data_IF_795763117409
#
_entry.id   IF_795763117409
#
_cell.length_a   1.000
_cell.length_b   1.000
_cell.length_c   1.000
_cell.angle_alpha   90.00
_cell.angle_beta   90.00
_cell.angle_gamma   90.00
#
_symmetry.space_group_name_H-M   'P 1'
#
loop_
_entity.id
_entity.type
_entity.pdbx_description
1 polymer ?
#
# COMPACT_ATOMS: atom_id res chain seq x y z
N UNK A 1 -0.62 8.58 -8.72
CA UNK A 1 -0.59 7.26 -8.45
C UNK A 1 0.28 7.27 -6.59
N UNK A 2 -1.00 7.06 -5.93
CA UNK A 2 -1.09 7.18 -4.65
C UNK A 2 0.02 6.25 -3.86
N UNK A 3 1.17 6.54 -3.19
CA UNK A 3 2.22 6.02 -2.61
C UNK A 3 1.58 5.15 -1.44
N UNK A 4 0.94 4.01 -1.96
CA UNK A 4 0.25 2.93 -0.74
C UNK A 4 1.74 2.39 0.32
N UNK A 5 1.38 3.30 0.95
CA UNK A 5 2.69 2.78 2.40
C UNK A 5 2.64 1.35 2.72
N UNK A 6 3.75 0.50 2.73
CA UNK A 6 4.09 -0.46 2.87
C UNK A 6 4.27 -0.96 4.46
N UNK A 7 3.18 -1.18 5.04
CA UNK A 7 3.35 -1.12 6.32
C UNK A 7 1.71 -1.35 6.23
N UNK A 8 1.99 -2.10 7.80
CA UNK A 8 0.72 -2.65 8.68
C UNK A 8 1.00 -2.88 9.96
N UNK A 9 -0.22 -2.71 10.57
CA UNK A 9 -0.25 -3.31 12.23
C UNK A 9 -0.62 -4.57 12.23
N UNK A 10 0.53 -5.72 12.90
CA UNK A 10 0.23 -6.94 13.14
C UNK A 10 -0.96 -7.19 14.19
N UNK A 11 -1.77 -8.46 13.87
CA UNK A 11 -2.41 -8.85 14.65
C UNK A 11 -2.21 -9.92 15.76
N UNK A 12 -0.95 -10.26 15.38
CA UNK A 12 -0.33 -11.08 16.47
C UNK A 12 -0.11 -10.75 17.52
N UNK A 13 0.26 -11.50 18.43
CA UNK A 13 0.29 -11.08 19.79
C UNK A 13 1.80 -11.15 20.65
N UNK A 14 2.65 -11.37 19.26
CA UNK A 14 4.31 -11.78 19.92
C UNK A 14 5.07 -11.51 18.58
N UNK A 15 6.09 -10.74 18.57
CA UNK A 15 7.07 -10.01 17.50
C UNK A 15 7.89 -10.93 17.29
N UNK A 16 8.14 -12.46 17.59
CA UNK A 16 8.25 -13.92 16.95
C UNK A 16 7.23 -14.03 16.24
N UNK A 17 6.30 -14.61 16.67
CA UNK A 17 5.28 -14.96 15.67
C UNK A 17 4.87 -14.86 14.69
N UNK A 18 4.82 -13.16 14.94
CA UNK A 18 4.79 -11.95 13.65
C UNK A 18 5.67 -12.45 12.96
N UNK A 19 6.98 -12.33 12.65
CA UNK A 19 8.47 -12.78 12.34
C UNK A 19 8.00 -14.07 11.45
N UNK A 20 7.69 -15.39 12.23
CA UNK A 20 7.28 -16.57 11.84
C UNK A 20 6.31 -16.40 10.97
N UNK A 21 5.18 -16.07 10.82
CA UNK A 21 4.01 -16.14 10.12
C UNK A 21 4.45 -15.27 8.56
N UNK A 22 5.31 -14.14 8.82
CA UNK A 22 5.60 -13.37 7.65
C UNK A 22 6.75 -13.58 6.83
N UNK A 23 7.51 -14.52 7.79
CA UNK A 23 8.36 -15.38 6.75
C UNK A 23 7.53 -17.01 6.09
N UNK A 24 7.03 -17.14 6.73
CA UNK A 24 6.03 -18.55 6.28
C UNK A 24 5.40 -17.91 4.98
N UNK A 25 4.75 -16.84 4.75
CA UNK A 25 4.08 -16.45 3.27
C UNK A 25 5.61 -16.02 2.24
N UNK A 26 6.32 -15.59 2.94
CA UNK A 26 7.51 -15.56 2.34
C UNK A 26 8.17 -16.08 1.16
N UNK A 27 8.64 -17.72 1.94
CA UNK A 27 8.76 -19.02 1.71
C UNK A 27 8.02 -19.66 0.46
N UNK A 28 6.92 -19.36 0.77
CA UNK A 28 5.54 -20.32 -0.12
C UNK A 28 5.92 -19.61 -1.38
N UNK A 29 6.47 -18.54 -2.01
CA UNK A 29 6.62 -17.86 -2.92
C UNK A 29 8.38 -18.57 -3.48
N UNK A 30 8.80 -19.12 -4.52
CA UNK A 30 9.47 -19.64 -4.89
C UNK A 30 10.74 -18.63 -5.36
N UNK A 31 10.31 -17.50 -5.57
CA UNK A 31 10.62 -16.53 -6.70
C UNK A 31 11.89 -15.88 -5.91
N UNK A 32 11.26 -16.13 -4.16
CA UNK A 32 11.47 -15.13 -3.07
C UNK A 32 12.63 -16.00 -2.13
N UNK A 33 13.70 -15.11 -1.55
CA UNK A 33 14.84 -16.16 -0.77
C UNK A 33 14.82 -15.08 0.67
N UNK A 34 14.72 -15.60 1.76
CA UNK A 34 14.26 -15.20 2.94
C UNK A 34 15.82 -14.92 4.10
N UNK A 35 16.15 -14.45 4.87
CA UNK A 35 17.48 -14.43 5.53
C UNK A 35 17.02 -13.71 6.89
N UNK A 36 17.09 -14.04 7.59
CA UNK A 36 17.38 -13.23 8.97
C UNK A 36 18.32 -12.79 9.76
N UNK A 37 18.40 -11.72 9.62
CA UNK A 37 19.60 -10.55 9.80
C UNK A 37 19.00 -9.91 11.20
N UNK A 38 18.41 -10.18 12.38
CA UNK A 38 18.59 -9.96 13.63
C UNK A 38 17.11 -10.13 14.28
N UNK A 39 16.73 -10.17 15.27
CA UNK A 39 15.18 -10.07 16.12
C UNK A 39 14.76 -9.23 14.98
N UNK A 40 13.37 -9.24 14.28
CA UNK A 40 12.08 -8.60 14.20
C UNK A 40 12.97 -8.39 12.33
N UNK A 41 14.20 -8.52 12.31
CA UNK A 41 14.96 -8.31 10.49
C UNK A 41 15.25 -9.11 9.80
N UNK A 42 14.14 -9.53 8.49
CA UNK A 42 14.33 -9.99 7.62
C UNK A 42 14.68 -9.53 6.23
N UNK A 43 15.73 -9.63 5.56
CA UNK A 43 16.30 -9.48 4.27
C UNK A 43 15.60 -10.50 3.30
N UNK A 44 15.07 -10.16 2.44
CA UNK A 44 14.24 -10.63 1.49
C UNK A 44 14.90 -10.04 -0.44
N UNK A 45 15.27 -11.31 -0.84
CA UNK A 45 15.80 -10.80 -2.17
C UNK A 45 14.58 -11.76 -3.13
N UNK A 46 14.32 -11.09 -4.45
CA UNK A 46 13.60 -11.79 -5.35
C UNK A 46 14.22 -11.92 -6.70
N UNK A 47 14.54 -13.44 -6.55
CA UNK A 47 15.21 -13.81 -7.84
C UNK A 47 14.64 -13.37 -9.11
N UNK A 48 15.39 -13.02 -9.46
CA UNK A 48 14.63 -12.23 -11.42
C UNK A 48 16.22 -12.98 -12.29
N UNK A 49 15.51 -13.30 -13.47
CA UNK A 49 16.43 -14.20 -14.28
C UNK A 49 17.35 -12.93 -15.02
N UNK A 50 16.60 -12.29 -14.98
CA UNK A 50 16.99 -11.11 -16.44
C UNK A 50 17.52 -9.96 -15.67
N UNK A 51 17.77 -9.59 -14.30
CA UNK A 51 18.24 -8.13 -13.89
C UNK A 51 19.13 -7.82 -12.79
N UNK A 52 19.03 -6.77 -12.23
CA UNK A 52 19.52 -6.59 -10.88
C UNK A 52 18.34 -6.93 -9.52
N UNK A 53 19.17 -7.97 -8.71
CA UNK A 53 18.31 -8.47 -7.74
C UNK A 53 17.24 -7.43 -7.22
N UNK A 54 15.90 -7.09 -6.78
CA UNK A 54 15.62 -6.83 -6.40
C UNK A 54 15.53 -7.04 -4.53
N UNK A 55 15.87 -6.31 -3.84
CA UNK A 55 16.32 -6.48 -2.17
C UNK A 55 15.50 -5.48 -1.80
N UNK A 56 14.70 -6.24 -0.53
CA UNK A 56 13.82 -5.65 0.39
C UNK A 56 14.30 -6.20 1.83
N UNK A 57 13.70 -5.36 2.79
CA UNK A 57 13.58 -6.12 4.72
C UNK A 57 12.44 -5.55 5.01
N UNK A 58 12.19 -6.49 5.79
CA UNK A 58 10.80 -6.31 6.68
C UNK A 58 11.74 -5.91 7.64
N UNK A 59 11.36 -4.93 8.75
CA UNK A 59 11.51 -4.46 10.07
C UNK A 59 10.12 -4.93 11.16
N UNK A 60 10.34 -5.20 12.24
CA UNK A 60 9.06 -5.29 12.87
C UNK A 60 9.25 -4.47 14.28
N UNK A 61 8.66 -3.34 14.60
CA UNK A 61 8.56 -2.47 15.50
C UNK A 61 7.68 -2.75 16.21
N UNK A 62 8.01 -2.90 18.20
CA UNK A 62 7.18 -2.88 19.00
C UNK A 62 6.33 -1.27 19.03
N UNK A 63 5.21 -1.33 18.84
CA UNK A 63 4.74 0.29 18.65
C UNK A 63 3.27 0.56 19.63
N UNK A 64 3.16 1.09 20.51
CA UNK A 64 1.90 1.24 20.96
C UNK A 64 0.93 -0.01 21.53
N UNK A 65 2.08 -0.46 21.59
CA UNK A 65 0.89 -1.63 22.27
C UNK A 65 0.39 -3.29 21.30
N UNK A 66 1.23 -2.86 19.86
CA UNK A 66 1.13 -3.55 18.96
C UNK A 66 2.82 -3.79 18.15
N UNK A 67 2.69 -4.64 16.87
CA UNK A 67 3.70 -4.35 16.08
C UNK A 67 3.57 -3.94 14.90
N UNK A 68 4.46 -3.02 14.74
CA UNK A 68 4.10 -2.42 13.20
C UNK A 68 5.48 -2.79 12.38
N UNK A 69 4.91 -3.92 11.13
CA UNK A 69 5.81 -4.36 10.27
C UNK A 69 5.85 -3.22 9.48
N UNK A 70 6.84 -3.07 9.05
CA UNK A 70 7.40 -2.17 8.04
C UNK A 70 8.65 -2.93 6.58
N UNK A 71 7.97 -2.57 5.71
CA UNK A 71 8.73 -2.92 4.25
C UNK A 71 9.39 -2.45 3.84
N UNK A 72 10.62 -1.98 3.27
CA UNK A 72 11.38 -1.45 2.70
C UNK A 72 12.36 -1.59 1.80
N UNK A 73 12.03 -1.36 0.65
CA UNK A 73 13.21 -1.41 -0.73
C UNK A 73 14.40 -0.58 -0.40
N UNK A 74 15.72 -2.18 -0.54
CA UNK A 74 17.03 -1.85 -0.37
C UNK A 74 17.27 -1.11 -1.53
N UNK A 75 16.96 -2.03 -2.42
CA UNK A 75 17.45 -1.98 -3.80
C UNK A 75 16.77 -2.79 -5.28
N UNK A 76 16.86 -2.31 -6.20
CA UNK A 76 16.23 -3.04 -7.59
C UNK A 76 15.10 -2.27 -7.60
N UNK A 77 14.18 -2.75 -8.50
CA UNK A 77 12.84 -2.40 -8.80
C UNK A 77 12.06 -2.33 -7.88
N UNK A 78 11.56 -1.24 -8.11
CA UNK A 78 10.77 -0.04 -7.04
C UNK A 78 8.85 -0.74 -7.20
N UNK A 79 8.71 -1.10 -8.84
CA UNK A 79 7.28 -1.86 -8.97
C UNK A 79 7.60 -2.95 -8.47
N UNK A 80 8.66 -3.72 -8.89
CA UNK A 80 8.68 -5.59 -8.39
C UNK A 80 8.34 -5.14 -6.96
N UNK A 81 9.04 -4.45 -6.44
CA UNK A 81 9.04 -4.71 -4.77
C UNK A 81 7.63 -4.20 -4.29
N UNK A 82 6.42 -2.81 -5.01
CA UNK A 82 5.40 -2.91 -4.68
C UNK A 82 4.23 -4.09 -5.22
N UNK A 83 4.37 -4.55 -6.45
CA UNK A 83 3.68 -5.58 -6.36
C UNK A 83 3.62 -7.16 -5.85
N UNK A 84 5.39 -7.34 -5.76
CA UNK A 84 5.14 -8.52 -4.38
C UNK A 84 5.10 -8.03 -2.75
N UNK A 85 5.21 -6.80 -2.60
CA UNK A 85 4.37 -6.52 -1.05
C UNK A 85 2.45 -6.55 -1.46
N UNK A 86 2.30 -6.40 -2.34
CA UNK A 86 0.54 -6.08 -2.08
C UNK A 86 0.34 -7.57 -2.38
N UNK A 87 0.83 -8.57 -3.24
CA UNK A 87 0.64 -9.93 -3.17
C UNK A 87 0.83 -10.59 -1.80
N UNK A 88 2.29 -10.66 -1.08
CA UNK A 88 2.18 -10.83 0.61
C UNK A 88 1.35 -10.28 1.26
N UNK A 89 0.87 -8.82 1.19
CA UNK A 89 -0.39 -8.32 1.87
C UNK A 89 -1.41 -8.73 1.78
N UNK A 90 -1.39 -9.28 0.45
CA UNK A 90 -3.03 -10.39 0.43
C UNK A 90 -3.13 -11.43 1.38
N UNK A 91 -1.96 -12.18 1.05
CA UNK A 91 -2.03 -13.59 1.96
C UNK A 91 -1.88 -13.49 3.31
N UNK A 92 -1.17 -12.26 3.72
CA UNK A 92 -0.93 -11.95 5.23
C UNK A 92 -2.35 -11.51 5.87
N UNK A 93 -3.39 -10.62 5.04
CA UNK A 93 -4.45 -10.40 5.30
C UNK A 93 -5.68 -11.50 5.39
N UNK A 94 -5.10 -12.71 4.41
CA UNK A 94 -6.18 -13.80 4.35
C UNK A 94 -6.02 -14.68 5.78
N UNK A 95 -4.77 -14.88 6.38
CA UNK A 95 -4.29 -15.58 7.05
C UNK A 95 -4.58 -14.68 8.61
N UNK A 96 -5.24 -13.35 8.42
CA UNK A 96 -5.72 -12.80 9.65
C UNK A 96 -4.80 -12.19 10.63
N UNK A 97 -3.42 -12.25 9.65
CA UNK A 97 -2.60 -11.64 10.40
C UNK A 97 -2.39 -10.18 10.42
N UNK A 98 -3.33 -9.59 9.72
CA UNK A 98 -3.31 -7.94 9.89
C UNK A 98 -4.41 -7.30 10.37
N UNK A 99 -4.13 -6.34 11.36
CA UNK A 99 -4.72 -5.61 12.31
C UNK A 99 -5.15 -4.20 11.24
N UNK A 100 -6.50 -4.22 10.75
CA UNK A 100 -6.39 -2.99 9.76
C UNK A 100 -7.91 -2.17 10.47
N UNK A 101 -7.83 -2.25 11.73
CA UNK A 101 -8.69 -1.42 12.47
C UNK A 101 -7.81 -0.84 13.77
N UNK A 102 -6.77 -0.78 13.56
CA UNK A 102 -5.38 -0.67 14.70
C UNK A 102 -5.44 1.18 14.36
N UNK A 103 -5.75 1.90 15.60
CA UNK A 103 -6.37 3.59 16.11
C UNK A 103 -4.81 4.38 15.24
N UNK A 104 -3.86 3.66 15.31
CA UNK A 104 -2.90 4.07 14.43
C UNK A 104 -2.55 4.86 13.06
N UNK A 105 -3.82 3.57 12.61
CA UNK A 105 -3.69 3.69 10.79
C UNK A 105 -3.86 5.14 10.65
N UNK A 106 -4.67 6.07 10.93
CA UNK A 106 -4.63 7.15 10.41
C UNK A 106 -3.39 8.21 10.74
N UNK A 107 -2.27 7.62 11.69
CA UNK A 107 -2.16 8.67 11.81
C UNK A 107 -0.70 8.63 11.34
N UNK A 108 -0.61 7.35 10.28
CA UNK A 108 0.55 6.85 9.58
C UNK A 108 0.47 7.15 8.44
N UNK A 109 -0.90 6.58 7.87
CA UNK A 109 -1.59 6.48 6.42
C UNK A 109 -1.92 8.32 6.26
N UNK A 110 -1.53 8.89 5.03
CA UNK A 110 -2.14 9.98 4.63
C UNK A 110 -3.43 9.62 4.31
N UNK A 111 -4.37 10.78 5.19
CA UNK A 111 -5.61 10.74 4.65
C UNK A 111 -5.82 10.69 3.12
N UNK A 112 -7.36 9.56 2.97
CA UNK A 112 -7.45 9.33 1.59
C UNK A 112 -8.21 10.61 1.35
N UNK A 113 -8.18 11.65 0.78
CA UNK A 113 -9.02 12.66 0.34
C UNK A 113 -10.51 11.62 -0.44
N UNK A 114 -11.57 11.90 -0.21
CA UNK A 114 -12.67 11.26 -0.37
C UNK A 114 -13.23 12.79 -0.70
N UNK A 115 -12.70 13.12 -1.93
CA UNK A 115 -13.52 14.12 -2.77
C UNK A 115 -14.59 13.23 -2.92
N UNK A 116 -16.02 14.14 -2.60
CA UNK A 116 -17.05 13.26 -3.39
C UNK A 116 -17.09 14.04 -4.52
N UNK A 117 -17.28 13.08 -5.86
CA UNK A 117 -17.29 13.32 -7.35
C UNK A 117 -19.02 14.31 -7.19
N UNK A 118 -18.05 15.72 -7.50
CA UNK A 118 -19.73 16.63 -8.04
C UNK A 118 -19.69 16.09 -9.71
N UNK A 119 -20.75 15.41 -9.38
CA UNK A 119 -21.51 15.13 -10.59
C UNK A 119 -21.58 16.29 -11.47
N UNK A 120 -20.42 16.15 -12.71
CA UNK A 120 -20.79 16.96 -14.12
C UNK A 120 -22.22 16.68 -14.88
N UNK A 121 -23.02 17.34 -14.35
CA UNK A 121 -24.26 17.42 -15.36
C UNK A 121 -25.43 18.72 -14.90
N UNK A 122 -26.22 19.33 -15.71
CA UNK A 122 -27.39 19.86 -16.23
C UNK A 122 -27.06 21.28 -16.41
N UNK A 123 -26.81 21.68 -17.69
CA UNK A 123 -27.57 22.39 -18.79
C UNK A 123 -28.63 23.64 -17.97
N UNK A 124 -27.40 25.26 -18.62
CA UNK A 124 -28.04 25.88 -18.99
C UNK A 124 -28.65 26.04 -20.13
N UNK A 125 -29.97 26.26 -20.68
CA UNK A 125 -30.39 26.42 -22.26
C UNK A 125 -30.17 27.87 -22.69
N UNK A 126 -30.03 28.26 -23.64
CA UNK A 126 -29.06 29.34 -24.54
C UNK A 126 -31.11 29.99 -24.17
N UNK A 127 -30.88 31.45 -24.20
CA UNK A 127 -32.23 31.96 -24.55
C UNK A 127 -31.99 32.87 -26.05
N UNK A 128 -33.26 32.76 -26.79
CA UNK A 128 -33.26 33.15 -28.03
C UNK A 128 -32.90 34.79 -28.07
N UNK A 129 -32.54 34.75 -29.89
CA UNK A 129 -32.25 35.79 -30.77
C UNK A 129 -33.80 36.72 -30.60
N UNK A 130 -33.77 37.78 -30.34
CA UNK A 130 -34.44 39.09 -31.07
C UNK A 130 -33.81 40.17 -31.88
N UNK A 131 -34.44 40.59 -32.78
CA UNK A 131 -34.19 40.82 -34.26
C UNK A 131 -33.77 42.53 -33.99
N UNK A 132 -33.13 43.02 -34.50
CA UNK A 132 -32.68 44.55 -35.22
C UNK A 132 -34.14 45.15 -35.56
N UNK A 133 -34.48 46.01 -35.69
CA UNK A 133 -35.49 46.75 -36.15
C UNK A 133 -35.78 48.16 -35.47
N UNK A 134 -34.86 49.15 -35.82
CA UNK A 134 -35.46 50.37 -35.76
C UNK A 134 -34.42 51.66 -37.05
N UNK A 135 -35.72 51.45 -37.95
CA UNK A 135 -35.43 52.53 -39.20
C UNK A 135 -36.85 53.36 -39.20
N UNK A 136 -36.24 54.85 -38.77
CA UNK A 136 -37.40 55.81 -39.31
C UNK A 136 -38.43 56.06 -38.24
N UNK A 137 -37.69 57.53 -37.94
CA UNK A 137 -39.02 58.81 -38.20
C UNK A 137 -37.68 59.95 -37.91
#
# INVERSE_FOLDING_TARGET
MMKRMTRFFSALSSLEHTMEVIRAVIVQRRQLDATTRGPGNLLVRIRNADGPRTVFRVLLYPLAGSILADWRRVSGDGLLFHQTYAALYTDLVAMGAVNDSHPYLRIILPEQSTEPEATKDTVASPEPIAEESAMEL
#
